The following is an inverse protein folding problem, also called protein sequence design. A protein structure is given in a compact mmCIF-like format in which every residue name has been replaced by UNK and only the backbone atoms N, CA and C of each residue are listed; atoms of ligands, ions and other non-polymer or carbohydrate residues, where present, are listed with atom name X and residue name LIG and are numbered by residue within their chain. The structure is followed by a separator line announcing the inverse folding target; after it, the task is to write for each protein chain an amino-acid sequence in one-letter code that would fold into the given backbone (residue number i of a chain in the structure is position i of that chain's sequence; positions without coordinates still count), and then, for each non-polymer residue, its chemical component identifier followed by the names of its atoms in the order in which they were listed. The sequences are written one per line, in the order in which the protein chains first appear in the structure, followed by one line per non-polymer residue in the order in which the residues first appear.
data_IF_908306870986
#
_entry.id   IF_908306870986
#
_cell.length_a   1.000
_cell.length_b   1.000
_cell.length_c   1.000
_cell.angle_alpha   90.00
_cell.angle_beta   90.00
_cell.angle_gamma   90.00
#
_symmetry.space_group_name_H-M   'P 1'
#
loop_
_entity.id
_entity.type
_entity.pdbx_description
1 polymer ?
#
# COMPACT_ATOMS: atom_id res chain seq x y z
N UNK A 1 13.62 7.49 -4.86
CA UNK A 1 13.16 6.87 -5.85
C UNK A 1 13.95 5.86 -6.22
N UNK A 2 13.90 4.70 -6.20
CA UNK A 2 14.45 3.52 -6.24
C UNK A 2 13.95 2.62 -7.45
N UNK A 3 12.85 2.26 -7.10
CA UNK A 3 11.71 1.30 -8.40
C UNK A 3 10.85 1.90 -8.23
N UNK A 4 10.02 1.55 -9.67
CA UNK A 4 8.48 1.97 -9.89
C UNK A 4 7.97 0.29 -10.56
N UNK A 5 6.91 -0.10 -9.70
CA UNK A 5 6.14 -1.22 -10.27
C UNK A 5 5.30 -0.77 -10.78
N UNK A 6 4.93 -1.36 -12.14
CA UNK A 6 3.26 -0.96 -12.71
C UNK A 6 2.18 -2.36 -11.83
N UNK A 7 0.87 -2.02 -11.48
CA UNK A 7 0.47 -2.88 -10.88
C UNK A 7 -0.60 -2.71 -11.60
N UNK A 8 -1.61 -1.49 -12.09
CA UNK A 8 -2.43 -1.41 -12.99
C UNK A 8 -2.46 0.33 -14.45
N UNK A 9 -2.65 -0.02 -14.89
CA UNK A 9 -2.95 1.39 -15.48
C UNK A 9 -3.00 2.44 -14.91
N UNK A 10 -3.59 2.18 -13.74
CA UNK A 10 -3.82 3.46 -12.78
C UNK A 10 -3.02 3.46 -11.25
N UNK A 11 -2.47 2.34 -11.00
CA UNK A 11 -1.98 2.25 -10.04
C UNK A 11 -0.27 1.94 -9.99
N UNK A 12 0.18 2.40 -9.54
CA UNK A 12 1.72 2.32 -9.25
C UNK A 12 2.23 1.73 -7.86
N UNK A 13 3.09 0.54 -7.54
CA UNK A 13 4.10 0.77 -6.32
C UNK A 13 5.71 1.51 -6.08
N UNK A 14 5.31 2.44 -5.28
CA UNK A 14 6.97 3.09 -5.54
C UNK A 14 7.87 2.78 -4.47
N UNK A 15 9.33 2.28 -5.03
CA UNK A 15 9.69 1.76 -3.92
C UNK A 15 11.10 2.73 -3.56
N UNK A 16 10.87 3.44 -2.62
CA UNK A 16 11.67 4.53 -2.12
C UNK A 16 12.89 4.19 -0.91
N UNK A 17 13.80 4.48 -0.86
CA UNK A 17 14.92 4.75 0.16
C UNK A 17 14.78 5.64 0.61
N UNK A 18 14.23 6.17 2.05
CA UNK A 18 14.20 7.05 2.91
C UNK A 18 15.43 6.80 3.87
N UNK A 19 16.35 8.17 3.98
CA UNK A 19 17.67 8.46 4.85
C UNK A 19 16.61 8.67 5.90
N UNK A 20 17.46 8.15 7.23
CA UNK A 20 17.54 8.11 8.56
C UNK A 20 16.04 7.51 8.71
N UNK A 21 15.66 6.37 8.07
CA UNK A 21 14.41 5.64 8.30
C UNK A 21 14.73 4.76 9.84
N UNK A 22 13.23 5.07 10.62
CA UNK A 22 14.06 3.93 11.62
C UNK A 22 12.73 2.75 12.05
N UNK A 23 11.91 3.08 10.71
CA UNK A 23 10.97 2.21 10.74
C UNK A 23 9.30 2.26 10.96
N UNK A 24 8.67 1.29 10.81
CA UNK A 24 7.13 1.57 10.64
C UNK A 24 6.32 0.69 11.57
N UNK A 25 4.95 0.93 11.90
CA UNK A 25 4.40 -0.19 12.39
C UNK A 25 3.05 -0.69 10.82
N UNK A 26 3.11 -2.02 10.66
CA UNK A 26 1.68 -2.25 9.82
C UNK A 26 0.67 -1.35 10.03
N UNK A 27 -0.27 -0.99 9.45
CA UNK A 27 -1.23 -0.13 9.18
C UNK A 27 -0.72 1.42 9.04
N UNK A 28 0.54 2.22 9.37
CA UNK A 28 0.67 3.45 9.48
C UNK A 28 0.95 3.55 7.69
N UNK A 29 1.23 5.16 7.84
CA UNK A 29 1.01 5.74 6.56
C UNK A 29 1.91 6.80 6.76
N UNK A 30 2.29 7.49 5.77
CA UNK A 30 3.24 8.95 4.97
C UNK A 30 2.33 9.84 4.37
N UNK A 31 2.83 11.05 5.27
CA UNK A 31 2.80 11.86 4.13
C UNK A 31 3.41 12.50 3.25
N UNK A 32 3.30 12.48 1.46
CA UNK A 32 4.01 12.94 0.52
C UNK A 32 3.92 14.97 0.33
N UNK A 33 4.47 15.17 0.27
CA UNK A 33 4.33 16.69 -0.50
C UNK A 33 5.10 17.11 -1.41
N UNK A 34 4.74 17.21 -2.90
CA UNK A 34 5.17 18.21 -3.93
C UNK A 34 4.85 19.79 -3.45
N UNK A 35 6.53 20.20 -4.04
CA UNK A 35 6.41 21.20 -4.15
C UNK A 35 6.48 22.10 -5.76
N UNK A 36 5.61 22.21 -6.03
CA UNK A 36 5.80 23.07 -7.51
C UNK A 36 7.48 24.21 -7.75
N UNK A 37 7.34 24.59 -9.13
CA UNK A 37 8.10 25.99 -9.20
C UNK A 37 8.07 26.95 -8.86
N UNK A 38 6.69 27.30 -9.18
CA UNK A 38 6.28 28.58 -8.01
C UNK A 38 5.99 28.90 -6.68
N UNK A 39 6.18 27.85 -6.59
CA UNK A 39 5.98 27.28 -4.78
C UNK A 39 4.84 26.95 -4.48
N UNK A 40 4.06 26.66 -4.79
CA UNK A 40 2.98 25.94 -4.52
C UNK A 40 2.70 24.68 -4.24
N UNK A 41 2.21 24.12 -3.02
CA UNK A 41 2.45 22.81 -2.30
C UNK A 41 1.15 22.03 -2.04
N UNK A 42 1.35 20.60 -2.74
CA UNK A 42 0.16 19.75 -2.57
C UNK A 42 0.56 18.92 -1.22
N UNK A 43 0.16 18.46 -1.04
CA UNK A 43 0.33 16.90 0.39
C UNK A 43 -0.78 16.09 0.58
N UNK A 44 -0.43 14.72 0.53
CA UNK A 44 -1.60 13.51 0.20
C UNK A 44 -1.00 12.57 1.38
N UNK A 45 -1.76 11.98 1.91
CA UNK A 45 -0.96 10.34 2.62
C UNK A 45 -1.33 9.40 1.93
N UNK A 46 -0.66 8.60 2.15
CA UNK A 46 -0.46 6.79 1.49
C UNK A 46 -0.13 5.92 3.11
N UNK A 47 -0.70 4.93 2.60
CA UNK A 47 -0.19 3.45 3.37
C UNK A 47 1.04 3.41 2.99
N UNK A 48 1.44 2.92 3.94
CA UNK A 48 2.86 2.08 4.07
C UNK A 48 2.15 0.55 3.38
N UNK A 49 3.02 -0.35 2.37
CA UNK A 49 2.64 -1.34 1.82
C UNK A 49 3.48 -2.36 1.97
N UNK A 50 5.00 -1.96 1.97
CA UNK A 50 6.02 -2.69 2.57
C UNK A 50 5.44 -3.26 4.40
N UNK A 51 6.19 -4.52 4.61
CA UNK A 51 6.11 -4.99 6.30
C UNK A 51 7.38 -3.81 6.77
N UNK A 52 7.64 -4.12 8.02
CA UNK A 52 8.39 -2.35 8.80
C UNK A 52 9.62 -2.62 8.65
N UNK A 53 9.91 -4.52 8.62
CA UNK A 53 11.52 -5.01 8.12
C UNK A 53 12.71 -4.80 6.61
N UNK A 54 11.41 -4.45 6.04
CA UNK A 54 11.99 -4.34 4.29
C UNK A 54 12.61 -2.59 4.03
N UNK A 55 14.00 -3.10 3.14
CA UNK A 55 15.22 -2.51 3.17
C UNK A 55 14.61 -1.06 2.28
N UNK A 56 13.50 -1.26 1.59
CA UNK A 56 12.75 -0.07 0.93
C UNK A 56 11.54 0.30 1.58
N UNK A 57 10.51 1.17 1.68
CA UNK A 57 9.57 1.81 1.73
C UNK A 57 9.02 1.70 0.70
N UNK A 58 7.32 0.70 0.80
CA UNK A 58 6.91 0.74 -0.73
C UNK A 58 5.76 1.05 -0.24
N UNK A 59 5.22 2.14 -1.07
CA UNK A 59 3.61 2.66 -1.44
C UNK A 59 2.96 2.60 -2.35
N UNK A 60 1.72 2.36 -2.31
CA UNK A 60 0.77 1.74 -3.90
C UNK A 60 0.01 2.68 -3.86
N UNK A 61 0.09 3.15 -4.87
CA UNK A 61 -0.45 4.45 -5.28
C UNK A 61 -1.50 4.22 -6.22
N UNK A 62 -3.03 4.70 -6.03
CA UNK A 62 -4.00 4.76 -6.76
C UNK A 62 -3.82 6.60 -7.52
N UNK A 63 -3.83 6.49 -8.53
CA UNK A 63 -3.95 7.39 -9.81
C UNK A 63 -5.42 8.23 -9.31
N UNK A 64 -5.76 9.53 -8.79
CA UNK A 64 -7.10 10.14 -8.96
C UNK A 64 -7.27 11.48 -9.82
N UNK A 65 -7.90 11.02 -10.84
CA UNK A 65 -7.73 12.00 -11.95
C UNK A 65 -7.80 13.47 -11.74
N UNK A 66 -8.48 13.95 -10.78
CA UNK A 66 -8.52 15.37 -10.18
C UNK A 66 -7.82 15.72 -9.04
N UNK A 67 -6.89 14.53 -9.29
CA UNK A 67 -5.79 14.96 -7.86
C UNK A 67 -4.59 15.74 -8.03
N UNK A 68 -4.26 16.46 -7.35
CA UNK A 68 -2.97 17.31 -7.14
C UNK A 68 -1.25 16.22 -7.38
N UNK A 69 -1.70 15.32 -6.24
CA UNK A 69 -0.10 14.33 -6.13
C UNK A 69 -0.21 12.95 -6.89
N UNK A 70 -1.45 12.18 -6.85
CA UNK A 70 -1.36 11.45 -7.08
C UNK A 70 -1.18 10.64 -8.94
N UNK A 71 -1.64 12.13 -9.83
CA UNK A 71 -1.26 11.86 -11.49
C UNK A 71 -0.05 12.42 -11.51
N UNK A 72 0.81 13.16 -10.59
CA UNK A 72 2.45 13.36 -11.13
C UNK A 72 2.92 11.84 -10.37
N UNK A 73 2.92 11.10 -9.03
CA UNK A 73 3.03 9.98 -8.69
C UNK A 73 3.06 8.29 -9.76
N UNK A 74 1.77 8.64 -10.55
CA UNK A 74 1.66 7.90 -11.20
C UNK A 74 1.91 7.88 -12.68
N UNK A 75 2.32 9.41 -13.30
CA UNK A 75 2.19 9.57 -14.73
C UNK A 75 3.54 9.76 -14.70
N UNK A 76 4.19 10.70 -14.03
CA UNK A 76 5.52 12.10 -14.45
C UNK A 76 7.00 11.52 -13.48
N UNK A 77 6.67 10.64 -12.31
CA UNK A 77 7.54 10.26 -11.19
C UNK A 77 8.73 9.21 -11.83
N UNK A 78 9.83 9.76 -12.13
CA UNK A 78 10.76 8.64 -12.61
C UNK A 78 11.82 7.94 -11.32
N UNK A 79 12.50 7.04 -11.79
CA UNK A 79 13.86 6.56 -10.79
C UNK A 79 14.92 7.75 -10.65
N UNK A 80 15.13 7.97 -9.63
CA UNK A 80 15.89 8.69 -9.13
C UNK A 80 16.10 10.26 -8.92
N UNK A 81 13.98 10.03 -8.96
CA UNK A 81 13.03 11.43 -8.17
C UNK A 81 13.75 11.60 -6.94
N UNK A 82 12.97 13.33 -6.56
CA UNK A 82 13.01 12.91 -4.88
C UNK A 82 11.82 13.75 -4.94
N UNK A 83 10.88 13.90 -3.24
CA UNK A 83 10.41 14.53 -2.96
C UNK A 83 10.19 14.24 -1.54
N UNK A 84 9.27 15.27 -1.06
CA UNK A 84 9.49 15.17 0.51
C UNK A 84 8.58 14.25 1.04
N UNK A 85 9.06 13.43 1.78
CA UNK A 85 7.99 12.88 2.88
C UNK A 85 8.11 12.89 4.40
N UNK A 86 7.11 12.88 5.16
CA UNK A 86 6.84 12.73 6.56
C UNK A 86 6.20 11.54 7.31
N UNK A 87 7.07 11.12 8.03
CA UNK A 87 6.30 9.86 8.51
C UNK A 87 7.03 8.92 9.42
N UNK A 88 7.08 7.97 9.86
CA UNK A 88 5.29 7.60 10.06
C UNK A 88 4.50 8.33 10.76
N UNK A 89 3.05 7.93 10.44
CA UNK A 89 2.13 8.60 11.11
C UNK A 89 1.34 7.32 11.21
N UNK A 90 0.41 7.50 12.10
CA UNK A 90 -0.76 6.52 12.54
C UNK A 90 -0.36 5.80 13.88
N UNK A 91 -1.21 5.49 15.02
CA UNK A 91 -1.29 4.66 15.90
C UNK A 91 -2.40 3.79 16.45
N UNK A 92 -3.56 4.03 15.74
CA UNK A 92 -4.99 3.74 16.52
C UNK A 92 -5.10 2.15 15.44
N UNK A 93 -4.77 2.44 13.75
CA UNK A 93 -5.14 1.65 12.95
C UNK A 93 -3.32 0.78 12.74
N UNK A 94 -3.04 -0.03 13.36
CA UNK A 94 -1.54 -0.73 13.41
C UNK A 94 -1.98 -2.46 14.12
N UNK A 95 -1.61 -2.82 13.43
CA UNK A 95 -1.19 -4.33 13.79
C UNK A 95 0.25 -4.94 14.32
N UNK A 96 -0.11 -5.04 15.60
CA UNK A 96 1.39 -6.24 16.43
C UNK A 96 0.79 -7.69 16.55
N UNK A 97 2.03 -8.14 16.68
CA UNK A 97 2.31 -9.52 16.79
C UNK A 97 1.47 -9.78 18.29
N UNK A 98 1.84 -8.64 19.04
CA UNK A 98 1.31 -8.80 20.95
C UNK A 98 -0.28 -8.81 20.71
N UNK A 99 -1.11 -8.54 19.15
CA UNK A 99 -2.82 -8.11 19.31
C UNK A 99 -2.50 -10.10 18.73
N UNK A 100 -3.27 -10.54 20.18
CA UNK A 100 -3.70 -11.89 19.92
C UNK A 100 -4.89 -12.26 19.07
N UNK A 101 -5.45 -13.55 18.68
CA UNK A 101 -6.17 -13.51 18.12
C UNK A 101 -6.44 -13.78 16.20
N UNK A 102 -7.67 -14.29 15.65
CA UNK A 102 -7.76 -13.91 14.26
C UNK A 102 -7.53 -12.94 13.56
N UNK A 103 -7.05 -12.33 12.40
CA UNK A 103 -7.30 -11.15 12.19
C UNK A 103 -7.98 -11.32 11.19
N UNK A 104 -9.11 -10.53 11.51
CA UNK A 104 -10.16 -10.43 10.21
C UNK A 104 -10.44 -8.82 9.65
N UNK A 105 -9.92 -8.77 8.50
CA UNK A 105 -9.52 -7.98 7.25
C UNK A 105 -10.81 -7.31 6.62
N UNK A 106 -10.89 -6.40 6.11
CA UNK A 106 -11.95 -5.74 5.59
C UNK A 106 -11.64 -4.81 4.61
N UNK A 107 -11.31 -4.96 3.25
CA UNK A 107 -11.06 -3.60 2.39
C UNK A 107 -11.92 -3.30 1.12
N UNK A 108 -12.12 -2.26 0.81
CA UNK A 108 -12.36 -1.70 -0.54
C UNK A 108 -11.21 -1.10 -1.55
N UNK A 109 -11.48 -1.16 -2.62
CA UNK A 109 -9.86 -0.72 -3.51
C UNK A 109 -8.51 0.11 -2.99
N UNK A 110 -7.96 1.19 -3.06
CA UNK A 110 -6.70 1.14 -2.56
C UNK A 110 -6.70 1.06 -0.67
N UNK A 111 -7.95 1.07 0.17
CA UNK A 111 -8.18 0.72 1.26
C UNK A 111 -7.19 -0.67 1.59
N UNK A 112 -6.90 -1.77 0.74
CA UNK A 112 -6.22 -3.06 0.78
C UNK A 112 -5.04 -2.25 1.47
N UNK A 113 -4.20 -1.46 0.91
CA UNK A 113 -3.00 -1.40 1.05
C UNK A 113 -2.11 -1.60 2.56
N UNK A 114 -2.67 -0.91 3.34
CA UNK A 114 -2.35 -1.08 5.12
C UNK A 114 -2.57 -2.95 4.97
N UNK A 115 -3.94 -3.10 5.16
CA UNK A 115 -3.84 -4.91 5.41
C UNK A 115 -3.13 -5.67 4.62
N UNK A 116 -2.30 -5.20 3.64
CA UNK A 116 -1.20 -6.02 3.11
C UNK A 116 -0.08 -5.97 3.76
N UNK A 117 0.18 -4.55 3.80
CA UNK A 117 1.41 -4.66 5.29
C UNK A 117 1.35 -5.42 6.18
N UNK A 118 -0.03 -5.51 6.55
CA UNK A 118 -0.43 -6.51 8.32
C UNK A 118 -0.45 -7.54 7.94
N UNK A 119 -1.01 -8.50 6.41
CA UNK A 119 -0.25 -10.03 6.14
C UNK A 119 0.98 -9.99 5.78
N UNK A 120 1.42 -9.35 5.15
CA UNK A 120 2.71 -9.04 4.70
C UNK A 120 3.98 -9.23 6.14
N UNK A 121 3.71 -8.56 6.86
CA UNK A 121 4.11 -8.56 8.25
C UNK A 121 4.19 -9.71 9.17
N UNK A 122 2.98 -10.21 9.14
CA UNK A 122 2.66 -11.48 9.57
C UNK A 122 3.45 -12.62 9.14
N UNK A 123 3.11 -13.12 7.81
CA UNK A 123 3.74 -14.01 7.06
C UNK A 123 5.24 -14.06 7.21
N UNK A 124 6.17 -12.98 7.24
CA UNK A 124 7.95 -12.76 7.95
C UNK A 124 8.12 -13.00 8.92
N UNK A 125 7.10 -12.64 9.88
CA UNK A 125 6.95 -13.13 11.01
C UNK A 125 7.17 -14.30 11.85
N UNK A 126 6.22 -15.24 10.86
CA UNK A 126 5.54 -16.94 10.97
C UNK A 126 4.57 -16.64 12.09
N UNK A 127 4.09 -15.51 12.13
CA UNK A 127 2.87 -15.84 13.25
C UNK A 127 1.72 -16.49 13.02
N UNK A 128 1.41 -17.57 13.54
CA UNK A 128 0.47 -18.61 13.20
C UNK A 128 -1.27 -17.92 13.56
N UNK A 129 -1.03 -16.54 14.02
CA UNK A 129 -2.73 -16.32 13.96
C UNK A 129 -3.46 -16.47 12.91
N UNK A 130 -4.77 -17.55 12.86
CA UNK A 130 -5.73 -17.03 11.21
C UNK A 130 -5.86 -15.77 11.00
N UNK A 131 -6.09 -15.86 9.78
CA UNK A 131 -6.00 -14.44 8.84
C UNK A 131 -7.48 -14.50 8.08
N UNK A 132 -8.26 -13.52 7.87
CA UNK A 132 -9.13 -13.34 6.55
C UNK A 132 -9.01 -11.99 6.05
N UNK A 133 -9.22 -11.82 4.70
CA UNK A 133 -9.56 -10.92 3.84
C UNK A 133 -10.52 -10.65 2.97
N UNK A 134 -11.82 -9.89 3.21
CA UNK A 134 -12.60 -9.59 2.83
C UNK A 134 -11.79 -8.33 1.59
N UNK A 135 -12.04 -8.77 0.53
CA UNK A 135 -11.60 -7.16 -0.40
C UNK A 135 -12.67 -7.43 -1.70
N UNK A 136 -13.07 -5.88 -2.03
CA UNK A 136 -14.21 -5.19 -3.03
C UNK A 136 -13.63 -4.53 -3.68
N UNK A 137 -13.48 -4.51 -4.87
CA UNK A 137 -13.09 -3.26 -5.96
C UNK A 137 -14.16 -3.26 -6.73
N UNK A 138 -14.26 -2.17 -8.09
CA UNK A 138 -15.42 -2.02 -8.99
C UNK A 138 -14.64 -3.02 -9.89
N UNK A 139 -13.89 -3.17 -10.36
CA UNK A 139 -13.30 -4.96 -11.27
C UNK A 139 -12.18 -5.09 -10.70
N UNK A 140 -11.79 -6.24 -11.75
CA UNK A 140 -10.35 -6.99 -11.23
C UNK A 140 -8.96 -6.40 -12.12
N UNK A 141 -9.79 -5.13 -13.55
CA UNK A 141 -8.29 -4.33 -13.29
C UNK A 141 -8.34 -3.39 -12.41
N UNK A 142 -9.10 -2.70 -11.66
CA UNK A 142 -8.84 -2.26 -10.73
C UNK A 142 -8.28 -2.90 -9.16
N UNK A 143 -8.18 -3.92 -9.38
CA UNK A 143 -7.41 -4.95 -8.04
C UNK A 143 -6.30 -4.51 -7.73
N UNK A 144 -5.95 -3.80 -6.83
CA UNK A 144 -4.59 -4.02 -6.15
C UNK A 144 -4.10 -4.99 -5.78
N UNK A 145 -4.72 -6.04 -6.11
CA UNK A 145 -4.33 -7.67 -5.86
C UNK A 145 -3.67 -8.38 -7.36
N UNK A 146 -3.96 -7.32 -8.19
CA UNK A 146 -3.73 -8.22 -9.40
C UNK A 146 -2.49 -9.19 -10.24
N UNK A 147 -1.91 -8.41 -10.00
CA UNK A 147 -0.01 -8.38 -10.11
C UNK A 147 0.03 -9.43 -8.94
N UNK A 148 -0.33 -10.75 -8.78
CA UNK A 148 -0.33 -11.77 -8.06
C UNK A 148 1.20 -12.35 -7.66
N UNK A 149 2.31 -11.30 -8.26
CA UNK A 149 3.43 -12.27 -8.06
C UNK A 149 4.12 -11.82 -7.25
N UNK A 150 3.58 -11.18 -5.92
CA UNK A 150 4.54 -11.01 -5.02
C UNK A 150 3.79 -11.12 -3.78
N UNK A 151 2.53 -11.62 -3.61
CA UNK A 151 2.06 -12.51 -2.12
C UNK A 151 2.49 -13.26 -2.50
N UNK A 152 4.14 -14.18 -2.78
CA UNK A 152 4.83 -15.21 -2.10
C UNK A 152 3.92 -16.07 -1.43
N UNK A 153 3.19 -16.99 -1.88
CA UNK A 153 2.71 -18.13 -1.88
C UNK A 153 2.30 -18.49 -0.40
N UNK A 154 1.62 -17.48 0.08
CA UNK A 154 0.74 -17.20 1.44
C UNK A 154 -0.56 -16.80 1.49
N UNK A 155 -1.09 -16.44 0.32
CA UNK A 155 -2.16 -16.85 -0.19
C UNK A 155 -3.18 -17.67 -0.37
N UNK A 156 -2.73 -18.83 -0.56
CA UNK A 156 -2.81 -20.19 -1.23
C UNK A 156 -3.74 -20.89 -0.63
N UNK A 157 -2.77 -20.88 1.16
CA UNK A 157 -3.26 -21.80 1.78
C UNK A 157 -4.21 -21.72 3.32
N UNK A 158 -4.31 -20.32 3.59
CA UNK A 158 -5.18 -19.88 5.08
C UNK A 158 -5.62 -18.84 4.79
N UNK A 159 -6.25 -17.64 3.52
CA UNK A 159 -6.89 -16.97 3.36
C UNK A 159 -8.05 -17.43 2.18
N UNK A 160 -9.42 -17.46 2.52
CA UNK A 160 -10.43 -16.98 1.96
C UNK A 160 -10.35 -15.49 1.42
N UNK A 161 -10.18 -15.23 0.11
CA UNK A 161 -9.86 -13.92 -0.38
C UNK A 161 -11.42 -14.09 -1.45
N UNK A 162 -13.00 -13.45 -0.49
CA UNK A 162 -14.00 -13.31 -1.40
C UNK A 162 -13.80 -11.76 -2.22
N UNK A 163 -13.35 -12.01 -3.21
CA UNK A 163 -13.66 -10.38 -4.16
C UNK A 163 -14.94 -10.29 -4.67
N UNK A 164 -15.93 -9.58 -4.27
CA UNK A 164 -17.13 -9.28 -4.55
C UNK A 164 -16.58 -7.84 -5.65
N UNK A 165 -17.04 -8.07 -6.81
CA UNK A 165 -16.91 -7.54 -7.78
C UNK A 165 -18.43 -6.28 -8.09
N UNK A 166 -18.53 -5.22 -8.34
CA UNK A 166 -19.76 -4.57 -8.52
C UNK A 166 -20.59 -5.16 -9.54
N UNK A 167 -21.56 -5.74 -10.02
CA UNK A 167 -21.91 -6.60 -11.60
C UNK A 167 -22.61 -4.89 -12.09
N UNK A 168 -22.73 -3.67 -12.06
CA UNK A 168 -23.20 -2.72 -12.68
C UNK A 168 -21.82 -2.59 -13.95
N UNK A 169 -20.82 -2.90 -13.81
CA UNK A 169 -19.31 -2.47 -14.51
C UNK A 169 -19.80 -3.45 -15.52
N UNK A 170 -20.04 -3.79 -15.95
CA UNK A 170 -20.01 -5.18 -17.06
C UNK A 170 -20.62 -4.65 -18.77
#
# INVERSE_FOLDING_TARGET
MREIVVETYRVKSLLLHVANWHGHLPGQHVDIRLTAEDGYQAQRSYSIASPPNDELLTLTVERVDNGEVSPYLVGDLRVGDQFELRGPIGGYFVWTAALRGPLCLIAGGSGVVPLMAMLRHRDRRKIRAPASLLYSSRSLEDSHLSSGARCNGVLRSQFACCQHVDPQTA
#
